data_IF_610496037109
#
_entry.id   IF_610496037109
#
_cell.length_a   1.000
_cell.length_b   1.000
_cell.length_c   1.000
_cell.angle_alpha   90.00
_cell.angle_beta   90.00
_cell.angle_gamma   90.00
#
_symmetry.space_group_name_H-M   'P 1'
#
loop_
_entity.id
_entity.type
_entity.pdbx_description
1 polymer ?
#
# COMPACT_ATOMS: atom_id res chain seq x y z
N UNK A 1 5.59 10.47 0.13
CA UNK A 1 5.35 9.56 -0.89
C UNK A 1 3.93 8.99 -1.12
N UNK A 2 3.26 8.88 -2.50
CA UNK A 2 2.11 8.17 -2.53
C UNK A 2 2.79 7.05 -3.24
N UNK A 3 1.89 6.31 -3.05
CA UNK A 3 1.24 4.88 -3.36
C UNK A 3 -0.15 4.64 -4.51
N UNK A 4 0.06 4.44 -5.45
CA UNK A 4 -1.34 4.59 -6.45
C UNK A 4 -1.05 2.67 -6.38
N UNK A 5 -2.94 2.59 -5.33
CA UNK A 5 -3.09 0.71 -6.24
C UNK A 5 -3.66 0.57 -6.98
N UNK A 6 -3.73 -0.56 -7.56
CA UNK A 6 -4.94 -0.76 -8.20
C UNK A 6 -5.76 -2.20 -8.40
N UNK A 7 -7.22 -2.68 -7.76
CA UNK A 7 -7.46 -3.80 -7.06
C UNK A 7 -8.53 -3.55 -7.94
N UNK A 8 -8.78 -4.97 -8.92
CA UNK A 8 -9.77 -5.28 -9.07
C UNK A 8 -11.18 -5.21 -8.45
N UNK A 9 -12.38 -4.59 -9.17
CA UNK A 9 -13.63 -4.99 -7.89
C UNK A 9 -14.38 -6.45 -8.31
N UNK A 10 -14.59 -6.82 -6.91
CA UNK A 10 -14.44 -7.91 -6.48
C UNK A 10 -15.49 -7.99 -5.60
N UNK A 11 -16.69 -8.79 -5.57
CA UNK A 11 -17.47 -9.17 -4.33
C UNK A 11 -16.80 -9.44 -2.65
N UNK A 12 -15.88 -10.08 -2.90
CA UNK A 12 -15.31 -10.54 -1.23
C UNK A 12 -14.11 -9.49 -1.18
N UNK A 13 -13.59 -9.07 -1.91
CA UNK A 13 -12.92 -7.76 -1.29
C UNK A 13 -13.37 -6.97 -0.18
N UNK A 14 -12.80 -6.69 0.56
CA UNK A 14 -13.43 -6.10 2.08
C UNK A 14 -12.30 -5.09 2.51
N UNK A 15 -10.72 -5.55 2.47
CA UNK A 15 -9.96 -4.60 3.10
C UNK A 15 -8.60 -4.39 1.99
N UNK A 16 -7.94 -3.44 1.87
CA UNK A 16 -6.86 -3.26 1.19
C UNK A 16 -5.93 -2.42 2.55
N UNK A 17 -4.70 -2.90 2.41
CA UNK A 17 -3.47 -2.52 3.12
C UNK A 17 -2.53 -2.50 2.85
N UNK A 18 -1.75 -1.02 2.81
CA UNK A 18 -0.46 -0.82 2.16
C UNK A 18 0.64 -0.72 3.32
N UNK A 19 1.84 -1.50 3.32
CA UNK A 19 2.55 -1.65 4.05
C UNK A 19 3.63 -1.15 3.82
N UNK A 20 4.41 0.05 3.90
CA UNK A 20 5.29 0.40 3.75
C UNK A 20 6.99 0.13 4.67
N UNK A 21 7.78 -0.40 4.52
CA UNK A 21 8.95 -1.19 5.36
C UNK A 21 9.99 -1.14 4.72
N UNK A 22 11.29 -1.22 6.05
CA UNK A 22 12.45 -1.14 5.80
C UNK A 22 12.98 -2.02 6.91
N UNK A 23 14.40 -1.87 7.10
CA UNK A 23 15.16 -2.82 8.03
C UNK A 23 14.25 -2.08 9.85
N UNK A 24 14.70 -0.47 9.37
CA UNK A 24 14.74 0.12 11.02
C UNK A 24 13.15 0.81 10.45
N UNK A 25 12.35 0.83 9.70
CA UNK A 25 10.98 1.25 10.11
C UNK A 25 9.63 0.77 9.26
N UNK A 26 8.53 0.87 10.03
CA UNK A 26 7.39 0.48 9.45
C UNK A 26 6.10 1.09 9.60
N UNK A 27 5.39 0.71 8.63
CA UNK A 27 4.12 1.77 8.58
C UNK A 27 3.21 1.21 7.71
N UNK A 28 2.18 0.32 8.28
CA UNK A 28 1.13 0.33 7.22
C UNK A 28 -0.29 1.69 6.97
N UNK A 29 -0.83 1.61 5.83
CA UNK A 29 -2.52 2.27 6.09
C UNK A 29 -3.26 1.14 5.44
N UNK A 30 -4.71 1.06 5.88
CA UNK A 30 -5.55 0.19 5.74
C UNK A 30 -6.81 1.53 5.04
N UNK A 31 -7.54 0.52 4.23
CA UNK A 31 -8.76 1.28 3.95
C UNK A 31 -9.79 0.19 3.73
N UNK A 32 -10.99 0.27 4.01
CA UNK A 32 -12.37 -1.08 4.14
C UNK A 32 -12.53 -0.71 2.24
N UNK A 33 -12.72 -1.93 1.87
CA UNK A 33 -13.49 -2.20 0.39
C UNK A 33 -14.53 -2.54 0.11
N UNK A 34 -16.00 -1.76 -0.12
CA UNK A 34 -17.06 -2.66 -0.54
C UNK A 34 -17.49 -3.46 -1.52
N UNK A 35 -16.21 -3.96 -1.76
CA UNK A 35 -16.82 -5.03 -2.50
C UNK A 35 -16.57 -4.61 -4.52
N UNK A 36 -17.71 -4.76 -5.02
CA UNK A 36 -17.43 -4.57 -6.51
C UNK A 36 -17.61 -2.88 -6.31
N UNK A 37 -18.34 -2.35 -5.94
CA UNK A 37 -18.80 -1.17 -5.55
C UNK A 37 -17.41 -0.28 -4.68
N UNK A 38 -16.03 -0.74 -4.28
CA UNK A 38 -14.84 -0.19 -4.05
C UNK A 38 -14.45 0.50 -5.57
N UNK A 39 -14.10 2.04 -5.35
CA UNK A 39 -12.90 2.51 -6.28
C UNK A 39 -12.14 1.00 -6.14
N UNK A 40 -11.80 1.36 -7.81
CA UNK A 40 -10.53 0.52 -8.63
C UNK A 40 -9.09 0.85 -8.02
N UNK A 41 -9.27 2.28 -7.94
CA UNK A 41 -7.54 2.94 -7.96
C UNK A 41 -7.73 3.51 -6.35
N UNK A 42 -6.92 3.18 -5.59
CA UNK A 42 -6.49 4.19 -4.10
C UNK A 42 -5.40 4.77 -4.37
N UNK A 43 -5.30 5.78 -3.27
CA UNK A 43 -3.92 6.95 -3.51
C UNK A 43 -3.84 6.68 -1.61
N UNK A 44 -2.60 6.58 -1.25
CA UNK A 44 -2.30 6.10 0.15
C UNK A 44 -1.07 7.19 0.52
N UNK A 45 -1.33 7.78 1.18
CA UNK A 45 0.04 8.94 1.43
C UNK A 45 0.99 8.67 2.78
N UNK A 46 2.41 8.78 2.28
CA UNK A 46 3.54 8.00 3.74
C UNK A 46 4.14 9.44 3.38
N UNK A 47 3.72 10.81 4.32
CA UNK A 47 4.82 11.69 4.03
C UNK A 47 5.77 11.42 5.14
N UNK A 48 6.89 11.85 5.23
CA UNK A 48 7.73 12.21 6.06
C UNK A 48 8.83 10.79 5.98
N UNK A 49 8.90 9.61 4.87
CA UNK A 49 9.52 8.60 5.25
C UNK A 49 11.07 8.77 4.91
N UNK A 50 11.70 8.41 5.91
CA UNK A 50 13.21 8.29 5.97
C UNK A 50 13.77 8.17 4.68
N UNK A 51 15.17 8.96 4.16
CA UNK A 51 15.68 8.07 3.22
C UNK A 51 16.13 6.48 3.52
N UNK A 52 16.28 6.34 2.38
CA UNK A 52 16.42 4.60 2.43
C UNK A 52 15.83 3.68 1.70
N UNK A 53 15.95 2.59 1.59
CA UNK A 53 15.30 1.49 0.23
C UNK A 53 14.48 0.81 1.50
N UNK A 54 13.05 1.05 0.42
CA UNK A 54 12.11 -0.12 1.20
C UNK A 54 10.66 -0.38 0.20
N UNK A 55 10.67 -1.52 1.14
CA UNK A 55 9.78 -2.87 0.32
C UNK A 55 8.06 -1.81 0.36
N UNK A 56 7.46 -2.59 -0.25
CA UNK A 56 5.78 -1.53 -0.23
C UNK A 56 5.14 -3.22 -0.93
N UNK A 57 4.04 -3.34 0.59
CA UNK A 57 3.43 -4.63 0.12
C UNK A 57 2.04 -4.12 0.24
N UNK A 58 1.13 -4.78 -0.28
CA UNK A 58 -0.45 -4.38 -0.66
C UNK A 58 -1.14 -5.47 -0.69
N UNK A 59 -1.72 -5.27 -0.01
CA UNK A 59 -2.71 -6.93 0.30
C UNK A 59 -3.77 -6.47 0.49
N UNK A 60 -4.31 -7.34 -0.35
CA UNK A 60 -6.05 -7.06 -0.85
C UNK A 60 -6.98 -8.47 0.38
N UNK A 61 -7.69 -8.09 1.27
CA UNK A 61 -8.26 -9.25 2.21
C UNK A 61 -9.68 -9.11 2.04
N UNK A 62 -10.26 -10.74 1.68
CA UNK A 62 -11.39 -10.32 2.31
C UNK A 62 -12.52 -11.33 3.11
N UNK A 63 -13.25 -12.07 3.42
CA UNK A 63 -13.98 -12.39 4.61
C UNK A 63 -13.62 -13.77 4.67
N UNK A 64 -13.14 -14.45 4.23
CA UNK A 64 -11.96 -16.11 3.91
C UNK A 64 -10.71 -15.74 4.50
N UNK A 65 -10.22 -14.26 4.91
CA UNK A 65 -8.69 -14.15 4.33
C UNK A 65 -7.90 -13.53 3.39
N UNK A 66 -6.89 -13.40 3.77
CA UNK A 66 -6.16 -12.91 2.41
C UNK A 66 -6.83 -13.71 0.98
N UNK A 67 -6.58 -12.66 0.00
CA UNK A 67 -6.99 -12.53 -1.67
C UNK A 67 -5.83 -12.54 -2.26
N UNK A 68 -5.43 -11.29 -2.18
CA UNK A 68 -3.89 -11.13 -3.17
C UNK A 68 -2.88 -10.22 -2.21
N UNK A 69 -1.71 -10.38 -2.72
CA UNK A 69 -0.51 -9.43 -2.33
C UNK A 69 0.57 -9.44 -3.43
N UNK A 70 0.72 -8.04 -3.73
CA UNK A 70 1.67 -7.28 -4.32
C UNK A 70 2.79 -6.70 -4.12
N UNK A 71 3.82 -6.96 -4.25
CA UNK A 71 5.43 -6.03 -3.29
C UNK A 71 6.15 -5.78 -4.63
N UNK A 72 6.41 -4.54 -3.99
CA UNK A 72 6.95 -3.85 -4.82
C UNK A 72 8.27 -3.16 -4.17
N UNK A 73 9.34 -2.17 -4.97
CA UNK A 73 10.85 -1.58 -4.20
C UNK A 73 11.16 -0.05 -4.27
N UNK A 74 10.86 0.48 -3.93
CA UNK A 74 11.13 1.82 -3.77
C UNK A 74 12.42 2.66 -2.96
N UNK A 75 13.20 3.69 -3.48
CA UNK A 75 14.13 4.26 -3.00
C UNK A 75 13.57 5.64 -2.37
N UNK A 76 13.79 6.09 -1.20
CA UNK A 76 13.80 7.58 -0.66
C UNK A 76 14.39 7.97 -1.24
N UNK A 77 15.11 8.96 -1.65
CA UNK A 77 16.45 9.83 -1.95
C UNK A 77 16.42 11.17 -0.95
N UNK A 78 17.11 11.42 -0.03
CA UNK A 78 17.08 13.29 0.10
C UNK A 78 17.81 13.71 -0.96
N UNK A 79 16.38 15.38 -0.94
CA UNK A 79 16.91 16.35 -1.50
C UNK A 79 19.08 16.76 -1.42
N UNK A 80 19.59 16.36 -2.06
CA UNK A 80 20.90 16.82 -2.03
C UNK A 80 20.73 18.66 -1.77
N UNK A 81 21.37 19.02 -0.87
CA UNK A 81 21.12 20.78 -0.96
C UNK A 81 22.28 21.13 -2.04
N UNK A 82 22.11 21.90 -2.59
CA UNK A 82 23.38 22.48 -3.82
C UNK A 82 23.93 23.77 -3.23
#
# INVERSE_FOLDING_TARGET
>A
MTVQTTVEADTENRALEIIVESNDFYRSSMIQLDGQHAPRVSLFQFPNLPVGQYQITGIVAGLAGRRATATGWLVVSGRSPR
#
